data_IF_147793237836
#
_entry.id   IF_147793237836
#
_cell.length_a   1.000
_cell.length_b   1.000
_cell.length_c   1.000
_cell.angle_alpha   90.00
_cell.angle_beta   90.00
_cell.angle_gamma   90.00
#
_symmetry.space_group_name_H-M   'P 1'
#
loop_
_entity.id
_entity.type
_entity.pdbx_description
1 polymer ?
#
# COMPACT_ATOMS: atom_id res chain seq x y z
N UNK A 1 2.06 -21.57 22.37
CA UNK A 1 2.29 -20.81 21.57
C UNK A 1 3.34 -20.78 20.54
N UNK A 2 2.72 -20.66 19.13
CA UNK A 2 2.57 -20.75 18.03
C UNK A 2 4.50 -19.90 17.76
N UNK A 3 5.28 -20.65 17.10
CA UNK A 3 6.72 -20.22 16.80
C UNK A 3 6.43 -19.55 15.52
N UNK A 4 5.92 -18.54 15.69
CA UNK A 4 4.86 -17.52 14.40
C UNK A 4 6.53 -16.23 14.41
N UNK A 5 7.02 -16.26 13.64
CA UNK A 5 7.98 -15.27 13.48
C UNK A 5 7.89 -14.47 12.42
N UNK A 6 6.65 -13.42 12.84
CA UNK A 6 6.42 -12.41 12.21
C UNK A 6 7.65 -11.97 11.54
N UNK A 7 7.36 -10.82 10.79
CA UNK A 7 8.40 -9.97 10.20
C UNK A 7 8.37 -9.27 11.14
N UNK A 8 7.34 -8.26 11.84
CA UNK A 8 7.99 -7.23 13.37
C UNK A 8 9.16 -8.23 14.36
N UNK A 9 8.97 -9.41 14.24
CA UNK A 9 9.69 -9.77 15.60
C UNK A 9 10.87 -9.59 14.74
N UNK A 10 11.40 -10.13 13.66
CA UNK A 10 12.90 -10.09 12.71
C UNK A 10 13.10 -8.25 12.28
N UNK A 11 12.41 -7.83 12.00
CA UNK A 11 12.88 -6.53 11.91
C UNK A 11 13.04 -5.22 12.78
N UNK A 12 12.03 -5.79 14.08
CA UNK A 12 11.83 -4.77 14.93
C UNK A 12 10.82 -3.83 14.82
N UNK A 13 10.07 -2.99 15.46
CA UNK A 13 9.46 -1.88 15.15
C UNK A 13 9.65 -0.84 14.24
N UNK A 14 10.72 -0.26 14.22
CA UNK A 14 11.04 0.36 12.74
C UNK A 14 11.48 -0.29 11.89
N UNK A 15 11.67 -1.23 11.47
CA UNK A 15 11.64 -2.22 10.33
C UNK A 15 10.55 -2.45 9.27
N UNK A 16 9.37 -2.80 10.42
CA UNK A 16 8.18 -2.83 10.19
C UNK A 16 7.30 -1.59 9.58
N UNK A 17 7.72 -0.41 10.10
CA UNK A 17 7.25 1.17 9.37
C UNK A 17 8.05 1.09 8.18
N UNK A 18 9.00 1.17 8.01
CA UNK A 18 10.04 1.32 6.65
C UNK A 18 9.53 0.31 5.85
N UNK A 19 9.22 -1.00 5.62
CA UNK A 19 9.05 -1.96 4.79
C UNK A 19 7.57 -1.57 4.83
N UNK A 20 6.33 -1.49 5.29
CA UNK A 20 5.25 -0.41 5.27
C UNK A 20 5.25 0.48 4.07
N UNK A 21 5.93 1.64 4.32
CA UNK A 21 6.28 2.83 3.72
C UNK A 21 6.60 2.64 2.46
N UNK A 22 7.75 1.47 2.43
CA UNK A 22 8.44 1.21 1.48
C UNK A 22 7.11 0.55 0.13
N UNK A 23 6.60 -0.30 0.42
CA UNK A 23 5.59 -1.29 -0.43
C UNK A 23 4.29 -0.05 -0.55
N UNK A 24 4.34 0.61 0.07
CA UNK A 24 2.99 1.45 -0.56
C UNK A 24 3.67 2.47 -1.38
N UNK A 25 4.72 2.97 -0.84
CA UNK A 25 5.23 4.13 -2.19
C UNK A 25 5.72 3.08 -3.29
N UNK A 26 6.35 1.95 -3.14
CA UNK A 26 7.15 1.23 -4.64
C UNK A 26 5.70 0.56 -5.52
N UNK A 27 4.52 0.89 -4.70
CA UNK A 27 3.43 0.65 -6.07
C UNK A 27 3.14 1.83 -6.01
N UNK A 28 3.03 2.62 -6.19
CA UNK A 28 2.53 3.91 -6.62
C UNK A 28 3.92 4.12 -7.89
N UNK A 29 4.89 4.33 -7.35
CA UNK A 29 6.58 4.20 -8.67
C UNK A 29 6.37 3.11 -9.56
N UNK A 30 6.41 1.98 -8.71
CA UNK A 30 6.15 0.93 -10.37
C UNK A 30 4.93 1.43 -11.49
N UNK A 31 3.86 1.42 -10.42
CA UNK A 31 2.82 2.21 -11.61
C UNK A 31 3.50 3.29 -12.80
N UNK A 32 4.05 4.21 -12.17
CA UNK A 32 4.73 5.46 -12.51
C UNK A 32 5.29 5.06 -14.20
N UNK A 33 6.27 4.12 -13.38
CA UNK A 33 7.39 3.06 -14.39
C UNK A 33 6.70 2.65 -15.43
N UNK A 34 5.39 2.00 -15.25
CA UNK A 34 4.74 1.29 -16.30
C UNK A 34 4.41 2.08 -17.38
N UNK A 35 3.64 3.10 -16.96
CA UNK A 35 3.38 4.06 -17.30
C UNK A 35 4.66 4.81 -18.94
N UNK A 36 6.16 5.26 -18.11
CA UNK A 36 6.79 5.83 -18.71
C UNK A 36 7.19 4.92 -20.21
N UNK A 37 7.22 3.31 -19.59
CA UNK A 37 7.83 2.58 -20.11
C UNK A 37 6.76 2.46 -21.38
N UNK A 38 5.67 2.75 -21.56
CA UNK A 38 4.05 2.69 -22.53
C UNK A 38 3.58 0.99 -21.90
N UNK A 39 3.94 0.14 -20.85
CA UNK A 39 3.51 -0.76 -21.05
C UNK A 39 1.63 -0.49 -20.22
N UNK A 40 1.24 0.82 -20.27
CA UNK A 40 0.31 0.62 -19.07
C UNK A 40 -0.51 2.48 -19.96
N UNK A 41 -1.94 2.26 -20.29
CA UNK A 41 -2.22 3.16 -20.40
C UNK A 41 -1.55 4.26 -19.49
N UNK A 42 -1.77 5.98 -19.62
CA UNK A 42 -1.64 6.50 -18.38
C UNK A 42 -3.00 7.54 -17.75
N UNK A 43 -3.95 6.49 -18.21
CA UNK A 43 -4.94 6.35 -17.40
C UNK A 43 -5.15 5.74 -16.46
N UNK A 44 -3.68 4.66 -16.02
CA UNK A 44 -3.56 3.84 -14.57
C UNK A 44 -3.07 4.80 -13.29
N UNK A 45 -2.56 6.29 -14.01
CA UNK A 45 -2.23 7.54 -13.14
C UNK A 45 -3.48 7.67 -12.27
N UNK A 46 -4.35 6.97 -12.37
CA UNK A 46 -6.05 7.86 -11.65
C UNK A 46 -5.61 7.20 -10.22
N UNK A 47 -4.61 6.20 -9.92
CA UNK A 47 -4.60 5.33 -8.71
C UNK A 47 -3.90 6.29 -7.78
N UNK A 48 -3.22 7.82 -8.45
CA UNK A 48 -2.87 8.72 -7.20
C UNK A 48 -4.27 8.95 -6.29
N UNK A 49 -5.42 8.78 -7.02
CA UNK A 49 -6.65 9.15 -6.23
C UNK A 49 -6.96 8.36 -4.65
N UNK A 50 -6.03 7.64 -4.66
CA UNK A 50 -5.67 6.85 -3.41
C UNK A 50 -4.63 7.18 -2.44
N UNK A 51 -4.22 7.94 -2.93
CA UNK A 51 -2.98 8.66 -1.61
C UNK A 51 -3.04 8.84 -0.11
N UNK A 52 -4.34 9.62 0.01
CA UNK A 52 -4.55 9.94 0.60
C UNK A 52 -4.99 8.84 1.72
N UNK A 53 -5.51 8.02 1.58
CA UNK A 53 -5.77 6.78 1.98
C UNK A 53 -4.34 5.88 2.31
N UNK A 54 -3.52 6.08 1.54
CA UNK A 54 -2.20 5.49 1.63
C UNK A 54 -1.58 6.24 2.68
N UNK A 55 -1.66 7.53 2.82
CA UNK A 55 -0.91 8.50 3.81
C UNK A 55 -1.58 8.23 5.08
N UNK A 56 -2.73 8.20 4.85
CA UNK A 56 -3.66 7.97 6.57
C UNK A 56 -3.26 6.53 7.33
N UNK A 57 -2.77 5.35 6.38
CA UNK A 57 -2.52 4.56 6.62
C UNK A 57 -0.84 4.49 7.49
N UNK A 58 -0.06 4.86 6.66
CA UNK A 58 1.24 5.46 6.80
C UNK A 58 1.56 5.91 8.30
N UNK A 59 0.52 6.69 8.45
CA UNK A 59 0.38 7.56 9.69
C UNK A 59 -0.30 6.72 10.88
N UNK A 60 -1.16 6.02 10.65
CA UNK A 60 -1.42 5.06 11.86
C UNK A 60 -0.49 3.96 12.23
N UNK A 61 0.40 3.40 11.37
CA UNK A 61 1.36 2.59 11.24
C UNK A 61 2.72 3.23 11.68
N UNK A 62 2.97 4.69 11.84
CA UNK A 62 4.02 5.55 12.30
C UNK A 62 3.42 5.32 13.92
N UNK A 63 2.22 5.45 14.15
CA UNK A 63 2.15 5.64 15.65
C UNK A 63 1.43 4.32 16.24
N UNK A 64 1.56 3.33 15.76
CA UNK A 64 1.42 1.79 16.40
C UNK A 64 2.60 1.76 16.91
N UNK A 65 2.36 1.76 18.02
CA UNK A 65 3.79 0.90 19.27
C UNK A 65 3.42 -0.58 19.39
N UNK A 66 4.32 -1.74 19.86
CA UNK A 66 4.16 -2.64 19.67
C UNK A 66 3.07 -3.20 21.19
N UNK A 67 3.23 -2.14 22.05
CA UNK A 67 2.42 -2.61 22.90
C UNK A 67 0.81 -2.08 22.46
N UNK A 68 0.54 -1.75 21.72
CA UNK A 68 -1.27 -1.54 21.54
C UNK A 68 -1.18 -2.36 20.26
N UNK A 69 -1.73 -3.72 20.68
CA UNK A 69 -2.36 -4.86 19.33
C UNK A 69 -3.41 -4.24 18.82
N UNK A 70 -4.57 -3.54 19.53
CA UNK A 70 -5.40 -3.16 18.82
C UNK A 70 -5.59 -2.52 17.63
N UNK A 71 -4.28 -1.34 17.60
CA UNK A 71 -3.82 -0.60 16.45
C UNK A 71 -3.17 -1.64 15.34
N UNK A 72 -2.66 -2.46 15.82
CA UNK A 72 -1.76 -3.35 14.68
C UNK A 72 -3.18 -4.20 13.92
N UNK A 73 -4.06 -4.70 14.81
CA UNK A 73 -5.52 -5.42 14.18
C UNK A 73 -6.07 -4.28 12.95
N UNK A 74 -5.95 -3.40 13.39
CA UNK A 74 -7.07 -2.46 12.16
C UNK A 74 -5.95 -1.94 11.50
N UNK A 75 -4.71 -1.87 11.33
CA UNK A 75 -3.79 -1.75 10.39
C UNK A 75 -4.10 -2.45 9.05
N UNK A 76 -4.66 -4.15 9.24
CA UNK A 76 -4.82 -4.83 8.41
C UNK A 76 -5.87 -4.76 7.69
N UNK A 77 -6.72 -4.35 8.10
CA UNK A 77 -8.33 -3.80 7.76
C UNK A 77 -8.06 -2.35 6.75
N UNK A 78 -7.47 -1.72 7.17
CA UNK A 78 -7.11 -0.23 6.97
C UNK A 78 -6.26 -0.59 5.11
N UNK A 79 -5.18 -1.31 5.76
CA UNK A 79 -3.98 -1.76 4.59
C UNK A 79 -5.29 -2.45 2.90
N UNK A 80 -6.42 -3.69 3.41
CA UNK A 80 -6.73 -4.04 2.71
C UNK A 80 -7.55 -3.31 2.13
N UNK A 81 -8.27 -2.57 2.35
CA UNK A 81 -9.27 -1.18 2.18
C UNK A 81 -7.92 -0.14 0.71
N UNK A 82 -6.99 -0.32 1.27
CA UNK A 82 -6.01 0.77 0.17
C UNK A 82 -5.93 -0.22 -0.81
N UNK A 83 -5.44 -1.67 -0.51
CA UNK A 83 -5.25 -2.58 -1.64
C UNK A 83 -6.26 -2.72 -2.46
N UNK A 84 -8.03 -2.89 -1.97
CA UNK A 84 -8.98 -2.31 -2.94
C UNK A 84 -9.38 -1.40 -3.56
N UNK A 85 -8.98 -0.43 -2.90
CA UNK A 85 -9.12 1.11 -3.41
C UNK A 85 -8.25 0.99 -4.46
N UNK A 86 -6.66 0.63 -4.41
CA UNK A 86 -5.41 0.91 -5.69
C UNK A 86 -6.18 -0.25 -6.51
N UNK A 87 -6.27 -1.21 -6.27
CA UNK A 87 -6.66 -2.32 -7.36
C UNK A 87 -7.93 -1.78 -8.47
N UNK A 88 -8.95 -1.71 -8.10
CA UNK A 88 -10.10 -1.12 -8.60
C UNK A 88 -9.77 0.30 -9.04
N UNK A 89 -8.92 1.14 -8.73
CA UNK A 89 -8.86 2.01 -9.38
C UNK A 89 -8.12 2.26 -10.41
N UNK A 90 -6.89 1.15 -10.40
CA UNK A 90 -5.71 0.53 -11.27
C UNK A 90 -6.96 0.15 -12.88
N UNK A 91 -7.26 -0.65 -12.26
CA UNK A 91 -7.90 -1.80 -13.59
C UNK A 91 -9.12 -0.90 -14.33
N UNK A 92 -9.49 0.32 -13.24
CA UNK A 92 -10.40 0.92 -14.47
C UNK A 92 -9.94 1.92 -15.29
N UNK A 93 -8.23 1.96 -14.77
CA UNK A 93 -7.65 2.96 -15.62
C UNK A 93 -6.84 2.46 -16.49
N UNK A 94 -6.95 1.01 -16.46
CA UNK A 94 -6.00 -0.20 -17.84
C UNK A 94 -7.15 -0.05 -18.28
N UNK A 95 -8.60 -0.52 -18.11
CA UNK A 95 -9.18 -0.90 -18.87
C UNK A 95 -10.08 0.22 -20.00
N UNK A 96 -10.13 1.32 -19.40
CA UNK A 96 -10.74 2.76 -20.13
C UNK A 96 -9.49 2.81 -21.12
N UNK A 97 -8.20 3.25 -20.64
CA UNK A 97 -6.78 3.04 -21.26
C UNK A 97 -6.75 2.15 -22.30
N UNK A 98 -7.46 1.11 -23.08
CA UNK A 98 -7.55 0.46 -23.82
C UNK A 98 -8.63 0.26 -24.65
N UNK A 99 -9.88 1.02 -24.68
CA UNK A 99 -10.68 1.35 -25.46
C UNK A 99 -10.34 3.11 -26.09
N UNK A 100 -9.18 3.54 -26.03
CA UNK A 100 -9.03 4.90 -26.54
C UNK A 100 -7.81 4.42 -26.98
#
# INVERSE_FOLDING_TARGET
LANIKTQALLLGEKGSRIQYTFLAIGAYVAVVIFVLLNMVSPMALLVIVTLPIAKKNINVMKQAKVDNPEIIKDLDAMSAQLVMAFTLTYALGVFNGYWI
#
